data_IF_234543619083
#
_entry.id   IF_234543619083
#
_cell.length_a   1.000
_cell.length_b   1.000
_cell.length_c   1.000
_cell.angle_alpha   90.00
_cell.angle_beta   90.00
_cell.angle_gamma   90.00
#
_symmetry.space_group_name_H-M   'P 1'
#
loop_
_entity.id
_entity.type
_entity.pdbx_description
1 polymer ?
#
# COMPACT_ATOMS: atom_id res chain seq x y z
N UNK A 1 -24.35 -30.33 17.63
CA UNK A 1 -24.68 -28.60 17.37
C UNK A 1 -23.22 -27.97 17.88
N UNK A 2 -22.09 -28.52 18.10
CA UNK A 2 -20.81 -28.17 18.39
C UNK A 2 -19.67 -27.87 17.49
N UNK A 3 -19.54 -28.74 16.31
CA UNK A 3 -18.85 -28.96 15.13
C UNK A 3 -18.44 -27.57 14.12
N UNK A 4 -20.25 -27.78 13.16
CA UNK A 4 -20.41 -26.71 12.45
C UNK A 4 -19.91 -25.16 13.14
N UNK A 5 -19.65 -24.72 14.09
CA UNK A 5 -19.50 -23.63 14.70
C UNK A 5 -17.76 -23.15 14.76
N UNK A 6 -16.93 -24.25 14.13
CA UNK A 6 -15.34 -24.17 14.63
C UNK A 6 -14.61 -23.74 13.39
N UNK A 7 -15.99 -24.57 11.88
CA UNK A 7 -15.61 -24.57 10.89
C UNK A 7 -15.43 -23.18 10.09
N UNK A 8 -16.88 -22.49 11.02
CA UNK A 8 -17.11 -21.51 10.14
C UNK A 8 -15.96 -20.52 10.59
N UNK A 9 -16.04 -20.44 11.64
CA UNK A 9 -14.87 -19.22 12.38
C UNK A 9 -13.44 -19.81 11.46
N UNK A 10 -12.74 -20.32 11.12
CA UNK A 10 -11.99 -21.04 10.97
C UNK A 10 -11.80 -20.20 9.12
N UNK A 11 -12.74 -20.74 8.35
CA UNK A 11 -13.15 -19.94 6.98
C UNK A 11 -13.30 -18.64 7.56
N UNK A 12 -13.60 -18.09 8.02
CA UNK A 12 -13.65 -16.47 7.86
C UNK A 12 -12.51 -15.98 8.37
N UNK A 13 -11.63 -16.62 9.49
CA UNK A 13 -10.11 -16.75 9.62
C UNK A 13 -9.01 -16.33 8.32
N UNK A 14 -9.47 -17.27 7.37
CA UNK A 14 -8.84 -17.68 6.48
C UNK A 14 -9.16 -16.53 5.61
N UNK A 15 -10.16 -16.11 5.32
CA UNK A 15 -10.62 -14.88 4.73
C UNK A 15 -10.30 -13.58 4.67
N UNK A 16 -10.25 -13.34 6.51
CA UNK A 16 -9.84 -12.16 6.41
C UNK A 16 -8.33 -12.12 6.48
N UNK A 17 -7.59 -13.69 6.41
CA UNK A 17 -6.24 -13.52 6.46
C UNK A 17 -5.60 -13.05 4.47
N UNK A 18 -6.58 -13.82 3.97
CA UNK A 18 -6.47 -13.45 2.39
C UNK A 18 -6.78 -11.98 1.98
N UNK A 19 -7.66 -11.71 2.57
CA UNK A 19 -8.48 -9.87 2.20
C UNK A 19 -7.24 -8.88 2.67
N UNK A 20 -6.31 -9.25 4.16
CA UNK A 20 -5.16 -8.50 4.45
C UNK A 20 -4.12 -8.17 3.68
N UNK A 21 -3.85 -9.68 2.94
CA UNK A 21 -2.75 -9.74 1.72
C UNK A 21 -3.11 -8.74 0.54
N UNK A 22 -4.13 -8.52 0.12
CA UNK A 22 -4.57 -8.02 -1.36
C UNK A 22 -4.34 -6.67 -0.99
N UNK A 23 -4.38 -5.99 0.11
CA UNK A 23 -4.51 -4.31 0.74
C UNK A 23 -3.22 -3.65 0.51
N UNK A 24 -1.96 -4.59 0.30
CA UNK A 24 -0.60 -3.99 0.33
C UNK A 24 -0.25 -3.89 -0.54
N UNK A 25 -0.80 -3.09 -1.18
CA UNK A 25 -0.70 -1.98 -2.35
C UNK A 25 0.93 -1.61 -1.55
N UNK A 26 2.51 -1.97 -2.31
CA UNK A 26 3.49 -1.30 -1.41
C UNK A 26 3.78 -0.29 -1.67
N UNK A 27 3.08 0.65 -0.99
CA UNK A 27 3.29 2.36 -0.84
C UNK A 27 4.69 2.73 0.21
N UNK A 28 5.27 3.11 -1.32
CA UNK A 28 7.08 3.71 -0.97
C UNK A 28 7.36 5.10 -0.47
N UNK A 29 7.77 5.28 0.64
CA UNK A 29 7.79 6.59 1.57
C UNK A 29 8.64 7.04 1.11
N UNK A 30 8.28 8.64 -0.29
CA UNK A 30 9.68 8.94 -0.25
C UNK A 30 9.21 10.97 0.02
N UNK A 31 10.37 11.36 0.22
CA UNK A 31 10.06 12.69 0.30
C UNK A 31 8.87 13.39 1.53
N UNK A 32 9.13 14.87 1.71
CA UNK A 32 7.94 15.68 2.62
C UNK A 32 7.11 15.95 1.82
N UNK A 33 5.95 15.77 2.26
CA UNK A 33 4.74 17.04 1.40
C UNK A 33 3.82 17.54 2.62
N UNK A 34 3.47 18.07 1.61
CA UNK A 34 1.93 19.21 2.39
C UNK A 34 0.54 19.02 1.30
N UNK A 35 0.69 18.24 0.63
CA UNK A 35 -0.12 18.24 -0.68
C UNK A 35 -0.49 16.93 -1.39
N UNK A 36 -1.08 16.22 -1.95
CA UNK A 36 -1.02 15.53 -3.08
C UNK A 36 0.01 15.48 -4.29
N UNK A 37 -0.64 16.87 -5.31
CA UNK A 37 0.15 17.54 -5.97
C UNK A 37 1.94 17.41 -6.12
N UNK A 38 2.52 18.01 -4.76
CA UNK A 38 3.65 17.85 -4.38
C UNK A 38 4.18 16.25 -5.08
N UNK A 39 3.51 14.98 -4.43
CA UNK A 39 4.02 13.84 -4.76
C UNK A 39 3.96 13.43 -6.34
N UNK A 40 3.51 13.61 -7.04
CA UNK A 40 3.70 14.13 -8.44
C UNK A 40 5.45 14.56 -8.86
N UNK A 41 5.82 15.40 -7.84
CA UNK A 41 7.13 15.76 -8.53
C UNK A 41 7.70 14.69 -7.78
N UNK A 42 7.81 14.00 -7.01
CA UNK A 42 8.21 13.37 -6.17
C UNK A 42 8.45 11.83 -6.21
N UNK A 43 7.60 11.38 -6.43
CA UNK A 43 6.99 9.91 -6.95
C UNK A 43 7.09 9.84 -8.31
N UNK A 44 8.50 9.76 -8.94
CA UNK A 44 8.68 9.70 -10.51
C UNK A 44 9.46 8.30 -11.02
N UNK A 45 9.18 7.60 -11.22
CA UNK A 45 9.97 6.43 -12.48
C UNK A 45 9.43 5.54 -13.21
N UNK A 46 10.14 4.62 -13.91
CA UNK A 46 9.56 3.63 -14.62
C UNK A 46 8.50 2.83 -13.47
N UNK A 47 6.92 2.63 -13.83
CA UNK A 47 6.16 1.41 -12.91
C UNK A 47 5.44 2.46 -11.88
N UNK A 48 5.84 3.61 -11.48
CA UNK A 48 4.95 4.55 -11.11
C UNK A 48 3.85 5.04 -11.22
N UNK A 49 2.60 4.38 -10.58
CA UNK A 49 1.19 5.04 -10.74
C UNK A 49 0.64 6.79 -10.25
N UNK A 50 0.82 7.61 -11.19
CA UNK A 50 0.72 9.16 -10.95
C UNK A 50 -0.60 9.69 -10.58
N UNK A 51 -1.69 8.22 -11.15
CA UNK A 51 -3.24 8.76 -10.29
C UNK A 51 -3.19 8.06 -8.42
N UNK A 52 -2.12 7.11 -8.10
CA UNK A 52 -2.21 6.89 -7.15
C UNK A 52 -1.11 7.31 -6.13
N UNK A 53 -1.06 8.37 -6.21
CA UNK A 53 0.08 9.36 -5.36
C UNK A 53 -0.63 10.23 -4.28
N UNK A 54 -0.17 9.70 -2.91
CA UNK A 54 -1.19 10.32 -1.66
C UNK A 54 -0.16 11.07 -0.75
N UNK A 55 -0.53 12.42 -0.08
CA UNK A 55 0.50 12.69 0.57
C UNK A 55 -0.56 12.34 1.74
N UNK A 56 0.42 11.46 3.13
CA UNK A 56 0.12 10.71 4.19
C UNK A 56 0.42 11.44 5.01
N UNK A 57 0.08 11.55 6.20
CA UNK A 57 0.08 12.69 7.73
C UNK A 57 1.57 11.65 8.43
N UNK A 58 2.46 12.35 8.28
CA UNK A 58 3.58 11.39 8.91
C UNK A 58 3.79 11.85 9.91
N UNK A 59 3.52 12.75 10.25
CA UNK A 59 3.99 14.26 12.02
C UNK A 59 2.93 15.16 12.00
N UNK A 60 3.15 15.81 13.00
CA UNK A 60 2.65 17.20 13.29
C UNK A 60 3.49 18.15 12.62
N UNK A 61 4.25 17.96 11.58
CA UNK A 61 5.23 19.01 10.97
C UNK A 61 4.74 19.09 9.36
N UNK A 62 4.00 18.36 8.88
CA UNK A 62 3.89 17.57 7.27
C UNK A 62 3.52 15.82 7.33
N UNK A 63 3.42 15.95 6.23
CA UNK A 63 3.22 14.53 5.40
C UNK A 63 4.39 13.90 4.76
N UNK A 64 4.28 12.52 4.21
CA UNK A 64 5.34 11.78 3.28
C UNK A 64 4.71 11.42 2.11
N UNK A 65 5.15 11.56 0.48
CA UNK A 65 4.35 11.05 -0.37
C UNK A 65 4.94 9.41 -0.01
N UNK A 66 3.47 8.60 -0.50
CA UNK A 66 3.41 7.49 -0.45
C UNK A 66 3.39 7.56 -2.16
N UNK A 67 4.20 6.90 -2.65
CA UNK A 67 4.42 6.19 -4.06
C UNK A 67 4.05 4.56 -4.52
N UNK A 68 2.52 4.75 -5.16
CA UNK A 68 2.38 3.48 -5.49
C UNK A 68 3.22 2.77 -7.13
N UNK A 69 3.46 1.51 -6.64
CA UNK A 69 3.85 1.41 -8.55
C UNK A 69 2.37 0.33 -8.82
N UNK A 70 2.45 0.34 -10.17
CA UNK A 70 1.29 -0.16 -11.23
C UNK A 70 1.52 -1.11 -10.52
N UNK A 71 0.62 -2.58 -10.67
CA UNK A 71 0.21 -3.98 -10.48
C UNK A 71 0.94 -4.04 -12.04
N UNK A 72 2.16 -4.82 -11.52
CA UNK A 72 3.44 -5.59 -12.79
C UNK A 72 4.61 -4.68 -12.75
N UNK A 73 4.60 -3.59 -12.55
CA UNK A 73 5.89 -2.80 -12.24
C UNK A 73 6.71 -3.71 -11.60
N UNK A 74 8.18 -4.11 -11.90
CA UNK A 74 8.95 -5.18 -11.28
C UNK A 74 9.29 -4.02 -9.81
N UNK A 75 8.79 -4.44 -8.40
CA UNK A 75 9.29 -3.83 -7.01
C UNK A 75 10.76 -3.68 -7.66
N UNK A 76 11.35 -1.98 -7.61
CA UNK A 76 13.00 -2.00 -7.43
C UNK A 76 13.80 -2.73 -6.06
N UNK A 77 12.88 -4.11 -5.41
CA UNK A 77 14.19 -4.49 -4.47
C UNK A 77 15.13 -5.60 -4.72
N UNK A 78 14.70 -6.41 -5.58
CA UNK A 78 15.77 -7.35 -6.62
C UNK A 78 17.46 -6.25 -6.97
N UNK A 79 17.95 -5.58 -5.63
CA UNK A 79 18.92 -5.64 -5.93
C UNK A 79 20.32 -6.44 -5.89
N UNK A 80 20.74 -7.17 -6.35
CA UNK A 80 21.52 -7.83 -7.11
C UNK A 80 22.61 -8.39 -5.57
#
# INVERSE_FOLDING_TARGET
MSEQNYHLVYLLLIICLLFSQSTASGCDFKGFCRSDDQCKRICRGHGIDTRFLLCVPYSSKGGKCCCLHYEGAPSSSEEI
#
